data_IF_923494901474
#
_entry.id   IF_923494901474
#
_cell.length_a   1.000
_cell.length_b   1.000
_cell.length_c   1.000
_cell.angle_alpha   90.00
_cell.angle_beta   90.00
_cell.angle_gamma   90.00
#
_symmetry.space_group_name_H-M   'P 1'
#
loop_
_entity.id
_entity.type
_entity.pdbx_description
1 polymer ?
#
# COMPACT_ATOMS: atom_id res chain seq x y z
N UNK A 1 -11.70 8.83 7.19
CA UNK A 1 -10.76 8.48 7.67
C UNK A 1 -11.24 8.01 8.84
N UNK A 2 -12.57 8.06 9.07
CA UNK A 2 -12.72 7.36 10.38
C UNK A 2 -12.79 6.07 10.21
N UNK A 3 -12.48 4.88 9.27
CA UNK A 3 -12.59 3.72 8.90
C UNK A 3 -11.33 3.07 9.61
N UNK A 4 -10.41 3.98 9.79
CA UNK A 4 -8.84 3.51 10.51
C UNK A 4 -9.28 4.08 11.36
N UNK A 5 -9.75 4.95 12.41
CA UNK A 5 -10.01 5.28 13.81
C UNK A 5 -10.57 3.98 14.55
N UNK A 6 -11.76 3.46 13.55
CA UNK A 6 -12.63 2.70 13.86
C UNK A 6 -11.37 1.18 14.25
N UNK A 7 -10.66 0.51 13.09
CA UNK A 7 -9.95 -0.14 13.12
C UNK A 7 -9.33 -0.22 14.17
N UNK A 8 -8.31 0.52 14.83
CA UNK A 8 -7.35 1.10 16.02
C UNK A 8 -8.58 1.00 16.99
N UNK A 9 -9.21 1.35 17.67
CA UNK A 9 -10.30 1.34 18.28
C UNK A 9 -10.60 -0.21 18.73
N UNK A 10 -11.15 -0.88 17.59
CA UNK A 10 -11.35 -2.35 17.29
C UNK A 10 -10.70 -3.41 18.43
N UNK A 11 -8.86 -2.85 17.73
CA UNK A 11 -8.13 -3.59 17.68
C UNK A 11 -7.73 -3.90 19.75
N UNK A 12 -7.67 -1.99 20.04
CA UNK A 12 -7.53 -2.54 21.36
C UNK A 12 -8.47 -2.44 22.22
N UNK A 13 -10.05 -2.60 21.82
CA UNK A 13 -11.20 -3.67 22.70
C UNK A 13 -11.44 -4.67 22.95
N UNK A 14 -11.05 -5.35 21.41
CA UNK A 14 -11.36 -6.85 21.10
C UNK A 14 -10.33 -7.59 20.78
N UNK A 15 -8.99 -7.02 20.54
CA UNK A 15 -7.80 -7.58 19.96
C UNK A 15 -7.02 -8.80 21.08
N UNK A 16 -7.12 -9.67 20.52
CA UNK A 16 -6.32 -11.03 21.06
C UNK A 16 -4.94 -10.68 21.35
N UNK A 17 -4.06 -10.89 22.56
CA UNK A 17 -2.66 -10.74 22.80
C UNK A 17 -2.23 -11.51 22.05
N UNK A 18 -0.81 -11.94 21.67
CA UNK A 18 -0.44 -12.48 20.76
C UNK A 18 1.44 -12.45 20.68
N UNK A 19 2.28 -13.25 20.80
CA UNK A 19 4.16 -13.26 20.97
C UNK A 19 3.84 -13.25 19.50
N UNK A 20 5.03 -12.51 19.24
CA UNK A 20 5.56 -12.40 17.42
C UNK A 20 6.91 -12.41 17.05
N UNK A 21 7.56 -12.67 15.60
CA UNK A 21 8.45 -12.91 16.17
C UNK A 21 9.63 -11.97 16.41
N UNK A 22 9.35 -10.80 16.21
CA UNK A 22 9.79 -9.74 17.05
C UNK A 22 10.48 -9.51 18.30
N UNK A 23 9.67 -10.60 19.35
CA UNK A 23 9.57 -10.51 20.98
C UNK A 23 9.03 -9.30 21.35
N UNK A 24 8.51 -8.11 20.51
CA UNK A 24 7.73 -7.04 21.14
C UNK A 24 6.59 -7.21 21.77
N UNK A 25 5.99 -8.15 20.81
CA UNK A 25 4.49 -8.97 21.24
C UNK A 25 3.48 -7.59 20.63
N UNK A 26 2.27 -8.34 20.12
CA UNK A 26 1.35 -7.94 19.89
C UNK A 26 0.06 -8.01 20.33
N UNK A 27 -1.24 -7.22 19.62
CA UNK A 27 -2.65 -7.42 19.92
C UNK A 27 -3.00 -7.33 18.96
N UNK A 28 -4.00 -8.32 18.39
CA UNK A 28 -4.26 -8.12 16.82
C UNK A 28 -5.96 -8.73 17.00
N UNK A 29 -6.61 -8.63 15.78
CA UNK A 29 -8.06 -8.57 15.38
C UNK A 29 -7.63 -9.63 14.02
N UNK A 30 -8.61 -10.77 13.81
CA UNK A 30 -8.54 -11.69 12.68
C UNK A 30 -9.65 -11.43 11.69
N UNK A 31 -9.07 -10.42 10.03
CA UNK A 31 -10.46 -10.03 9.06
C UNK A 31 -10.62 -8.46 9.47
N UNK A 32 -10.44 -7.65 8.90
CA UNK A 32 -11.12 -6.37 8.67
C UNK A 32 -11.15 -5.81 7.29
N UNK A 33 -12.50 -4.54 7.01
CA UNK A 33 -12.13 -4.36 5.96
C UNK A 33 -12.60 -2.92 6.10
N UNK A 34 -11.74 -1.64 5.03
CA UNK A 34 -12.25 -0.87 5.42
C UNK A 34 -12.47 -0.30 3.72
N UNK A 35 -13.05 0.95 3.64
CA UNK A 35 -13.33 1.23 2.60
C UNK A 35 -13.04 2.61 2.63
N UNK A 36 -12.66 3.40 1.53
CA UNK A 36 -12.49 4.73 1.05
C UNK A 36 -12.83 5.00 -0.66
N UNK A 37 -14.16 5.65 -0.44
CA UNK A 37 -14.41 6.80 -1.73
C UNK A 37 -13.49 7.37 -1.97
N UNK A 38 -12.68 7.65 -3.23
CA UNK A 38 -12.13 8.78 -3.81
C UNK A 38 -12.51 9.63 -4.27
N UNK A 39 -13.66 9.87 -4.22
CA UNK A 39 -14.43 10.90 -4.67
C UNK A 39 -14.35 11.87 -3.61
N UNK A 40 -14.59 11.59 -2.21
CA UNK A 40 -14.46 12.32 -1.16
C UNK A 40 -13.13 13.30 -0.78
N UNK A 41 -12.12 12.50 -1.69
CA UNK A 41 -10.83 13.07 -1.81
C UNK A 41 -9.72 12.20 -1.37
N UNK A 42 -8.72 12.50 -1.45
CA UNK A 42 -7.34 11.28 -1.37
C UNK A 42 -7.03 10.71 0.29
N UNK A 43 -7.32 9.58 0.61
CA UNK A 43 -6.83 8.95 2.05
C UNK A 43 -5.68 9.29 2.25
N UNK A 44 -5.42 10.29 2.19
CA UNK A 44 -4.08 9.95 3.47
C UNK A 44 -4.03 10.69 4.89
N UNK A 45 -3.85 10.11 5.90
CA UNK A 45 -4.55 10.37 7.09
C UNK A 45 -4.44 11.59 7.51
N UNK A 46 -4.71 12.52 8.55
CA UNK A 46 -4.60 13.54 9.06
C UNK A 46 -4.91 13.42 10.31
N UNK A 47 -5.10 12.47 10.94
CA UNK A 47 -4.66 12.40 12.55
C UNK A 47 -3.46 12.25 12.97
N UNK A 48 -2.36 11.65 11.64
CA UNK A 48 -1.09 11.77 12.05
C UNK A 48 -0.74 12.32 10.75
N UNK A 49 0.32 13.06 10.77
CA UNK A 49 1.24 13.41 9.62
C UNK A 49 1.64 12.27 8.93
N UNK A 50 1.87 12.18 7.27
CA UNK A 50 2.23 10.90 6.55
C UNK A 50 3.60 11.49 5.86
N UNK A 51 4.54 11.02 5.68
CA UNK A 51 5.82 10.69 4.76
C UNK A 51 5.33 10.27 3.05
N UNK A 52 4.71 11.85 2.63
CA UNK A 52 4.18 11.24 1.70
C UNK A 52 5.51 10.84 0.43
N UNK A 53 6.51 11.74 0.78
CA UNK A 53 7.58 11.32 -0.45
C UNK A 53 7.79 10.00 -0.53
N UNK A 54 8.44 9.53 0.68
CA UNK A 54 8.72 7.74 1.05
C UNK A 54 7.66 6.73 0.26
N UNK A 55 6.13 7.05 0.42
CA UNK A 55 4.94 6.62 -0.20
C UNK A 55 5.23 6.54 -1.83
N UNK A 56 5.04 7.63 -2.51
CA UNK A 56 5.29 7.87 -3.87
C UNK A 56 6.67 7.04 -3.91
N UNK A 57 7.41 7.39 -3.65
CA UNK A 57 8.93 6.70 -4.07
C UNK A 57 8.96 5.15 -3.94
N UNK A 58 8.38 4.74 -3.12
CA UNK A 58 8.28 2.91 -2.76
C UNK A 58 7.14 2.36 -3.85
N UNK A 59 6.23 3.15 -4.50
CA UNK A 59 5.15 2.87 -5.48
C UNK A 59 5.74 2.80 -6.50
N UNK A 60 6.85 4.05 -7.16
CA UNK A 60 7.70 4.23 -8.36
C UNK A 60 8.67 2.65 -8.16
N UNK A 61 9.46 2.40 -7.54
CA UNK A 61 9.84 1.76 -7.17
C UNK A 61 9.03 0.20 -7.44
N UNK A 62 8.51 -0.13 -6.87
CA UNK A 62 7.57 -1.15 -7.16
C UNK A 62 7.08 -1.18 -8.65
N UNK A 63 6.25 -0.33 -8.98
CA UNK A 63 6.17 -0.06 -10.88
C UNK A 63 7.37 -0.52 -11.89
N UNK A 64 8.23 -0.16 -11.27
CA UNK A 64 9.51 -0.17 -12.26
C UNK A 64 10.38 -1.63 -11.97
N UNK A 65 9.86 -2.58 -10.84
CA UNK A 65 10.19 -3.72 -10.75
C UNK A 65 11.47 -4.14 -10.15
N UNK A 66 11.81 -2.96 -9.54
CA UNK A 66 13.20 -2.69 -8.83
C UNK A 66 12.70 -3.51 -7.32
N UNK A 67 14.19 -4.01 -6.75
CA UNK A 67 13.89 -4.94 -5.61
C UNK A 67 15.23 -4.19 -4.21
N UNK A 68 16.02 -3.59 -5.31
CA UNK A 68 17.25 -3.36 -4.63
C UNK A 68 17.09 -1.52 -4.24
N UNK A 69 17.57 -1.00 -3.18
CA UNK A 69 16.93 -0.26 -2.06
C UNK A 69 17.89 1.46 -2.18
N UNK A 70 18.74 1.20 -3.96
CA UNK A 70 19.88 2.14 -4.05
C UNK A 70 18.99 3.43 -4.58
N UNK A 71 17.94 2.89 -4.97
CA UNK A 71 16.90 4.46 -5.70
C UNK A 71 16.09 4.87 -4.38
N UNK A 72 16.12 4.44 -4.23
CA UNK A 72 15.28 4.38 -2.23
C UNK A 72 16.18 5.44 -2.01
N UNK A 73 17.09 4.88 -1.43
CA UNK A 73 17.94 5.95 -0.72
C UNK A 73 18.52 7.17 -1.44
N UNK A 74 19.03 6.61 -2.41
CA UNK A 74 19.16 8.40 -3.46
C UNK A 74 18.50 9.21 -2.96
N UNK A 75 16.97 8.77 -3.07
CA UNK A 75 15.87 9.69 -3.07
C UNK A 75 15.52 10.18 -1.75
N UNK A 76 16.16 9.73 -0.74
CA UNK A 76 16.02 10.04 1.08
C UNK A 76 14.91 9.44 1.69
N UNK A 77 14.90 8.30 1.22
CA UNK A 77 14.06 6.65 1.13
C UNK A 77 14.74 5.69 2.39
N UNK A 78 14.15 5.70 3.49
CA UNK A 78 15.04 4.32 3.72
C UNK A 78 13.50 3.33 4.97
N UNK A 79 12.66 3.54 4.18
CA UNK A 79 12.05 2.66 5.13
C UNK A 79 12.08 1.19 4.76
N UNK A 80 13.19 0.45 3.91
CA UNK A 80 13.24 -1.02 3.67
C UNK A 80 14.95 -0.97 3.73
N UNK A 81 15.44 0.44 4.26
CA UNK A 81 16.70 -0.71 4.93
C UNK A 81 17.30 -1.69 5.75
N UNK A 82 16.59 -1.86 6.13
CA UNK A 82 16.62 -3.06 7.23
C UNK A 82 16.30 -4.38 6.95
N UNK A 83 15.77 -4.61 5.81
CA UNK A 83 15.71 -5.99 5.26
C UNK A 83 16.29 -6.48 4.21
N UNK A 84 17.37 -5.26 3.30
CA UNK A 84 18.09 -5.16 2.56
C UNK A 84 19.32 -5.95 3.05
N UNK A 85 19.86 -6.79 2.44
CA UNK A 85 21.19 -7.39 2.40
C UNK A 85 22.55 -6.53 2.06
N UNK A 86 23.51 -7.09 2.03
CA UNK A 86 25.11 -6.60 2.24
C UNK A 86 24.74 -5.52 0.98
N UNK A 87 24.38 -6.02 -0.76
CA UNK A 87 24.31 -4.97 -2.09
C UNK A 87 23.16 -4.05 -1.68
N UNK A 88 22.16 -3.97 -0.89
CA UNK A 88 20.76 -3.46 -1.03
C UNK A 88 20.31 -4.22 -1.44
N UNK A 89 19.73 -5.56 -1.92
CA UNK A 89 18.83 -6.09 -2.76
C UNK A 89 17.97 -6.30 -1.38
N UNK A 90 16.49 -6.81 -2.12
CA UNK A 90 15.75 -7.48 -1.29
C UNK A 90 15.22 -8.84 -1.65
N UNK A 91 15.25 -9.19 -2.33
CA UNK A 91 15.26 -10.55 -3.19
C UNK A 91 14.11 -9.83 -4.54
N UNK A 92 13.17 -11.11 -4.74
CA UNK A 92 12.16 -11.41 -5.48
C UNK A 92 10.80 -11.07 -4.68
N UNK A 93 11.09 -9.64 -4.17
CA UNK A 93 9.78 -9.26 -3.19
C UNK A 93 8.80 -8.07 -4.13
N UNK A 94 7.87 -7.71 -4.18
CA UNK A 94 6.68 -6.74 -4.94
C UNK A 94 6.95 -6.23 -6.00
N UNK A 95 8.30 -5.80 -6.49
CA UNK A 95 8.07 -5.08 -7.82
C UNK A 95 8.59 -6.11 -8.37
N UNK A 96 9.22 -7.10 -8.36
CA UNK A 96 10.09 -8.29 -8.95
C UNK A 96 8.57 -9.26 -9.28
N UNK A 97 7.67 -9.30 -8.40
CA UNK A 97 6.61 -10.59 -8.76
C UNK A 97 5.60 -9.66 -9.68
N UNK A 98 5.34 -8.12 -9.35
CA UNK A 98 4.48 -7.52 -10.19
C UNK A 98 4.78 -7.16 -11.96
N UNK A 99 5.68 -7.30 -11.55
CA UNK A 99 7.02 -6.91 -13.34
C UNK A 99 7.34 -7.89 -14.05
N UNK A 100 7.84 -9.32 -13.40
CA UNK A 100 8.27 -10.28 -13.74
C UNK A 100 8.12 -11.25 -13.17
N UNK A 101 6.95 -11.65 -13.22
CA UNK A 101 6.78 -13.10 -12.25
C UNK A 101 7.37 -14.54 -13.12
N UNK A 102 7.67 -15.38 -12.41
CA UNK A 102 8.46 -16.37 -13.14
C UNK A 102 7.00 -17.26 -13.79
N UNK A 103 7.08 -17.64 -14.57
CA UNK A 103 5.87 -18.07 -15.79
C UNK A 103 6.10 -19.82 -15.52
N UNK A 104 5.93 -20.61 -15.99
CA UNK A 104 5.97 -21.82 -16.09
C UNK A 104 6.62 -22.60 -17.11
N UNK A 105 7.04 -21.95 -18.73
CA UNK A 105 7.92 -22.19 -19.61
C UNK A 105 9.37 -21.38 -19.13
N UNK A 106 9.79 -20.54 -18.32
CA UNK A 106 10.66 -20.04 -17.99
C UNK A 106 10.41 -18.59 -18.78
N UNK A 107 9.41 -17.82 -19.13
CA UNK A 107 9.02 -16.86 -19.35
C UNK A 107 8.94 -16.15 -18.35
N UNK A 108 8.72 -14.63 -18.37
CA UNK A 108 8.39 -13.50 -17.43
C UNK A 108 7.50 -13.16 -17.83
N UNK A 109 6.46 -12.89 -16.79
CA UNK A 109 5.03 -11.86 -16.94
C UNK A 109 4.88 -11.31 -16.21
N UNK A 110 4.80 -9.70 -16.95
CA UNK A 110 4.43 -8.56 -16.45
C UNK A 110 3.03 -8.18 -16.19
N UNK A 111 2.96 -8.74 -14.63
CA UNK A 111 1.27 -8.32 -14.01
C UNK A 111 0.72 -6.87 -14.33
N UNK A 112 1.69 -5.94 -14.12
CA UNK A 112 1.02 -4.78 -14.34
C UNK A 112 0.15 -4.06 -15.59
N UNK A 113 1.28 -4.70 -16.97
CA UNK A 113 1.57 -4.49 -18.55
C UNK A 113 -0.13 -5.28 -18.28
N UNK A 114 -0.44 -6.40 -18.40
CA UNK A 114 -1.36 -7.75 -18.57
C UNK A 114 -2.93 -6.97 -17.77
N UNK A 115 -2.66 -6.09 -16.42
CA UNK A 115 -4.11 -5.45 -15.88
C UNK A 115 -4.25 -4.15 -16.55
N UNK A 116 -3.33 -3.65 -16.86
CA UNK A 116 -3.46 -2.53 -17.80
C UNK A 116 -4.12 -2.54 -19.12
N UNK A 117 -3.84 -3.70 -19.90
CA UNK A 117 -4.48 -3.79 -21.03
C UNK A 117 -5.63 -4.69 -20.45
N UNK A 118 -6.03 -5.41 -19.92
CA UNK A 118 -7.24 -6.07 -19.42
C UNK A 118 -8.62 -4.90 -19.22
N UNK A 119 -7.99 -4.19 -18.25
CA UNK A 119 -8.88 -2.94 -17.99
C UNK A 119 -9.67 -2.18 -19.04
N UNK A 120 -8.48 -1.95 -20.23
CA UNK A 120 -8.67 -1.28 -21.46
C UNK A 120 -9.44 -2.07 -22.32
N UNK A 121 -9.20 -3.35 -22.42
CA UNK A 121 -9.62 -4.51 -23.81
C UNK A 121 -11.11 -5.18 -23.72
N UNK A 122 -11.02 -5.39 -21.65
CA UNK A 122 -12.28 -6.18 -21.30
C UNK A 122 -12.67 -5.80 -19.86
N UNK A 123 -12.72 -4.88 -20.08
CA UNK A 123 -13.02 -4.04 -18.46
C UNK A 123 -13.99 -4.89 -17.54
N UNK A 124 -14.95 -5.56 -18.40
CA UNK A 124 -16.38 -6.75 -17.71
C UNK A 124 -15.31 -8.35 -16.69
N UNK A 125 -14.06 -8.27 -17.11
CA UNK A 125 -13.11 -9.11 -16.47
C UNK A 125 -13.06 -9.56 -15.07
N UNK A 126 -13.38 -10.67 -14.62
CA UNK A 126 -13.00 -11.12 -13.19
C UNK A 126 -11.57 -11.54 -12.31
N UNK A 127 -10.65 -11.39 -13.72
CA UNK A 127 -9.57 -11.83 -13.57
C UNK A 127 -8.31 -10.81 -13.56
N UNK A 128 -8.70 -9.12 -13.00
CA UNK A 128 -7.85 -8.47 -13.20
C UNK A 128 -7.12 -8.44 -11.46
N UNK A 129 -6.47 -9.42 -11.49
CA UNK A 129 -5.45 -9.42 -10.34
C UNK A 129 -3.75 -9.37 -10.57
N UNK A 130 -2.83 -8.64 -9.31
CA UNK A 130 -2.20 -8.91 -9.30
C UNK A 130 -1.40 -9.69 -8.25
N UNK A 131 -1.00 -10.10 -8.25
CA UNK A 131 -0.49 -11.55 -7.12
C UNK A 131 1.18 -10.96 -6.88
N UNK A 132 1.00 -10.91 -5.92
CA UNK A 132 2.80 -10.70 -5.15
C UNK A 132 2.98 -12.50 -4.43
N UNK A 133 2.31 -13.05 -3.84
CA UNK A 133 2.62 -13.82 -2.61
C UNK A 133 3.14 -15.44 -3.81
N UNK A 134 4.21 -15.42 -4.57
CA UNK A 134 4.69 -16.58 -5.12
C UNK A 134 5.12 -17.55 -4.37
N UNK A 135 4.36 -18.74 -3.88
CA UNK A 135 4.46 -20.08 -2.86
C UNK A 135 6.28 -20.43 -3.05
N UNK A 136 6.51 -20.87 -4.81
CA UNK A 136 7.71 -21.10 -5.02
C UNK A 136 8.70 -20.60 -4.63
N UNK A 137 8.59 -18.85 -4.85
CA UNK A 137 9.89 -17.87 -4.85
C UNK A 137 9.95 -17.31 -3.21
N UNK A 138 8.83 -17.94 -2.04
CA UNK A 138 9.26 -17.03 -1.12
C UNK A 138 10.69 -17.47 -0.22
N UNK A 139 10.94 -18.08 -0.72
CA UNK A 139 12.25 -18.42 0.07
C UNK A 139 13.37 -17.32 -0.93
N UNK A 140 13.08 -16.92 -1.50
CA UNK A 140 13.87 -15.78 -2.52
C UNK A 140 13.87 -14.50 -2.13
N UNK A 141 13.37 -13.90 -0.67
CA UNK A 141 12.51 -12.87 -0.31
C UNK A 141 12.66 -12.87 0.68
N UNK A 142 13.61 -11.68 1.17
CA UNK A 142 14.20 -11.34 2.24
C UNK A 142 12.82 -10.71 3.41
N UNK A 143 12.12 -10.49 3.06
CA UNK A 143 10.79 -9.74 3.52
C UNK A 143 9.41 -10.75 2.63
N UNK A 144 8.84 -11.43 3.07
CA UNK A 144 7.84 -12.08 2.28
C UNK A 144 6.30 -11.22 2.53
N UNK A 145 5.87 -11.16 1.11
CA UNK A 145 4.92 -9.44 0.80
C UNK A 145 3.88 -9.65 1.64
N UNK A 146 3.55 -8.24 2.80
CA UNK A 146 2.44 -8.22 3.24
C UNK A 146 1.23 -8.27 2.75
N UNK A 147 1.28 -7.03 1.47
CA UNK A 147 0.48 -7.16 0.79
C UNK A 147 0.65 -7.91 -0.07
N UNK A 148 -0.64 -9.05 -0.13
CA UNK A 148 0.13 -9.64 -0.92
C UNK A 148 -0.45 -10.11 -2.07
N UNK A 149 -1.88 -9.71 -2.30
CA UNK A 149 -2.84 -9.65 -3.87
C UNK A 149 -3.72 -8.16 -3.74
N UNK A 150 -3.77 -7.52 -5.20
CA UNK A 150 -5.15 -6.90 -5.05
C UNK A 150 -5.84 -7.20 -6.68
N UNK A 151 -7.12 -6.98 -6.75
CA UNK A 151 -7.86 -6.84 -8.01
C UNK A 151 -8.45 -5.41 -8.00
N UNK A 152 -8.66 -5.62 -9.92
CA UNK A 152 -9.10 -4.41 -9.81
C UNK A 152 -10.79 -4.61 -10.32
N UNK A 153 -11.79 -3.58 -10.19
CA UNK A 153 -12.94 -3.43 -11.06
C UNK A 153 -13.57 -2.53 -11.80
N UNK A 154 -14.27 -2.69 -12.95
CA UNK A 154 -14.46 -1.59 -13.19
C UNK A 154 -16.67 -1.33 -13.25
N UNK A 155 -17.17 -0.76 -13.10
CA UNK A 155 -18.29 -0.53 -13.02
C UNK A 155 -18.39 1.23 -13.72
N UNK A 156 -19.93 1.37 -14.21
CA UNK A 156 -20.27 2.86 -14.34
C UNK A 156 -19.16 4.08 -14.27
N UNK A 157 -17.75 3.38 -15.28
CA UNK A 157 -16.88 4.25 -16.03
C UNK A 157 -16.08 4.95 -14.45
N UNK A 158 -16.02 3.93 -13.88
CA UNK A 158 -15.18 4.09 -12.50
C UNK A 158 -14.38 2.67 -12.27
N UNK A 159 -12.72 2.78 -11.78
CA UNK A 159 -12.03 1.98 -11.81
C UNK A 159 -11.92 1.74 -10.48
N UNK A 160 -12.37 0.45 -9.53
CA UNK A 160 -12.30 0.26 -8.24
C UNK A 160 -10.74 -0.70 -8.14
N UNK A 161 -10.19 -0.72 -6.30
CA UNK A 161 -9.61 -1.73 -6.47
C UNK A 161 -9.47 -2.02 -4.69
N UNK A 162 -9.35 -3.68 -4.70
CA UNK A 162 -9.40 -4.01 -3.60
C UNK A 162 -7.90 -5.31 -3.47
N UNK A 163 -7.52 -4.44 -2.15
CA UNK A 163 -6.29 -5.07 -1.60
C UNK A 163 -6.27 -6.03 -0.57
N UNK A 164 -5.76 -7.11 -0.78
CA UNK A 164 -5.52 -8.05 0.69
C UNK A 164 -4.57 -8.06 1.04
N UNK A 165 -4.21 -7.79 2.25
CA UNK A 165 -2.73 -7.42 3.19
C UNK A 165 -3.20 -8.46 4.29
N UNK A 166 -2.51 -9.43 4.38
CA UNK A 166 -2.41 -10.62 4.84
C UNK A 166 -1.88 -10.66 6.56
N UNK A 167 -0.58 -9.49 6.49
CA UNK A 167 -0.27 -9.26 7.93
C UNK A 167 -0.41 -7.42 7.76
N UNK A 168 -0.70 -7.02 8.96
CA UNK A 168 -1.00 -5.00 8.87
C UNK A 168 -0.31 -5.02 10.24
N UNK A 169 0.74 -4.20 10.09
CA UNK A 169 0.46 -3.24 11.23
C UNK A 169 0.13 -1.72 10.87
N UNK A 170 -1.03 -1.72 12.09
CA UNK A 170 -2.08 -0.77 11.90
C UNK A 170 -1.34 0.28 12.81
N UNK A 171 -0.71 0.56 13.11
CA UNK A 171 -0.01 2.02 13.69
C UNK A 171 1.03 2.69 12.30
N UNK A 172 2.04 1.80 11.60
CA UNK A 172 3.37 2.48 11.28
C UNK A 172 2.61 1.99 9.73
N UNK A 173 2.56 0.72 9.29
CA UNK A 173 2.40 0.29 7.91
C UNK A 173 1.02 0.28 6.91
N UNK A 174 -0.53 0.47 7.50
CA UNK A 174 -1.44 0.49 7.53
C UNK A 174 -1.80 1.92 6.81
N UNK A 175 -1.27 3.08 7.48
CA UNK A 175 -1.32 4.27 6.85
C UNK A 175 -1.03 4.51 5.44
N UNK A 176 0.84 4.01 5.25
CA UNK A 176 0.85 3.78 4.34
C UNK A 176 0.30 3.05 2.90
N UNK A 177 0.45 2.19 3.41
CA UNK A 177 -0.27 1.33 2.33
C UNK A 177 -1.74 1.47 1.76
N UNK A 178 -2.29 2.23 2.70
CA UNK A 178 -4.03 3.17 2.40
C UNK A 178 -3.42 4.16 1.39
N UNK A 179 -2.35 5.17 1.68
CA UNK A 179 -2.49 6.28 1.03
C UNK A 179 -1.30 5.45 -1.02
N UNK A 180 -0.54 4.63 -0.70
CA UNK A 180 0.25 3.69 -1.79
C UNK A 180 -1.01 3.27 -2.49
N UNK A 181 -1.90 2.64 -2.29
CA UNK A 181 -2.86 1.91 -3.09
C UNK A 181 -3.94 2.48 -4.06
N UNK A 182 -4.12 3.87 -2.76
CA UNK A 182 -5.20 4.98 -3.32
C UNK A 182 -4.44 5.40 -4.39
N UNK A 183 -2.95 5.80 -4.14
CA UNK A 183 -2.59 6.43 -5.41
C UNK A 183 -2.68 5.62 -6.72
N UNK A 184 -2.33 4.16 -6.34
CA UNK A 184 -2.18 3.22 -7.47
C UNK A 184 -3.59 3.38 -8.22
N UNK A 185 -4.34 3.66 -7.56
CA UNK A 185 -5.62 3.21 -8.16
C UNK A 185 -5.85 4.75 -8.96
N UNK A 186 -5.73 5.53 -8.71
CA UNK A 186 -5.69 6.87 -9.14
C UNK A 186 -4.97 6.81 -10.81
N UNK A 187 -3.57 6.44 -10.39
CA UNK A 187 -2.32 6.40 -11.71
C UNK A 187 -3.34 5.33 -12.60
N UNK A 188 -3.78 4.18 -12.30
CA UNK A 188 -4.41 3.19 -13.30
C UNK A 188 -5.33 3.74 -14.05
N UNK A 189 -6.35 4.43 -12.98
CA UNK A 189 -7.64 5.14 -13.64
C UNK A 189 -7.38 6.11 -14.48
N UNK A 190 -6.64 6.52 -14.72
CA UNK A 190 -6.08 8.01 -15.21
C UNK A 190 -5.44 7.34 -16.82
N UNK A 191 -4.83 5.92 -16.55
CA UNK A 191 -3.63 5.59 -18.00
C UNK A 191 -5.02 4.70 -18.59
N UNK A 192 -5.70 4.15 -17.81
CA UNK A 192 -7.16 3.61 -18.52
C UNK A 192 -7.95 4.34 -18.99
N UNK A 193 -8.48 5.41 -18.63
CA UNK A 193 -9.29 6.86 -19.09
C UNK A 193 -10.90 6.26 -18.40
N UNK A 194 -10.20 6.12 -17.05
CA UNK A 194 -11.33 5.58 -16.17
C UNK A 194 -11.50 6.81 -14.94
N UNK A 195 -12.16 6.80 -13.92
CA UNK A 195 -12.23 7.71 -13.21
C UNK A 195 -11.86 7.04 -11.65
N UNK A 196 -11.09 6.81 -10.97
CA UNK A 196 -11.25 6.98 -9.34
C UNK A 196 -12.70 6.33 -8.71
N UNK A 197 -12.38 4.98 -8.14
CA UNK A 197 -13.84 4.86 -7.42
C UNK A 197 -13.60 4.61 -5.97
N UNK A 198 -13.58 3.02 -5.26
CA UNK A 198 -13.26 2.81 -4.43
C UNK A 198 -11.85 2.07 -4.41
N UNK A 199 -11.25 2.00 -2.87
CA UNK A 199 -10.64 1.27 -2.70
C UNK A 199 -10.84 0.68 -1.76
N UNK A 200 -10.51 -0.57 -1.34
CA UNK A 200 -10.82 -1.03 -0.46
C UNK A 200 -9.73 -1.85 0.54
N UNK A 201 -9.59 -2.38 1.26
CA UNK A 201 -9.05 -2.60 2.38
C UNK A 201 -8.91 -3.58 3.16
N UNK A 202 -8.38 -4.91 2.51
CA UNK A 202 -9.18 -6.62 3.39
C UNK A 202 -7.80 -6.64 4.00
N UNK A 203 -7.67 -6.77 5.34
CA UNK A 203 -6.93 -7.04 6.16
C UNK A 203 -6.76 -8.79 6.81
N UNK A 204 -5.99 -9.86 7.06
CA UNK A 204 -5.92 -10.48 7.39
C UNK A 204 -5.71 -10.29 9.01
N UNK A 205 -4.28 -10.71 9.15
CA UNK A 205 -3.85 -10.32 11.07
C UNK A 205 -3.76 -8.97 11.00
N UNK A 206 -4.43 -8.27 11.64
CA UNK A 206 -4.19 -6.63 11.72
C UNK A 206 -4.13 -6.50 12.92
N UNK A 207 -2.74 -5.74 13.05
CA UNK A 207 -2.21 -5.49 14.67
C UNK A 207 -1.81 -4.42 15.24
N UNK A 208 -1.74 -4.38 16.27
CA UNK A 208 -0.86 -2.91 16.91
C UNK A 208 0.22 -4.00 17.84
N UNK A 209 1.53 -3.42 17.55
CA UNK A 209 2.28 -3.98 18.69
C UNK A 209 2.16 -3.33 19.69
N UNK A 210 2.65 -3.83 20.89
CA UNK A 210 2.90 -3.74 22.25
C UNK A 210 3.36 -2.08 22.48
N UNK A 211 4.44 -1.69 22.08
CA UNK A 211 4.76 -0.08 22.02
C UNK A 211 4.73 0.71 21.44
N UNK A 212 3.42 0.40 20.56
CA UNK A 212 2.53 1.32 19.91
C UNK A 212 1.16 1.61 20.68
N UNK A 213 0.40 1.02 21.60
CA UNK A 213 -0.72 0.94 22.11
C UNK A 213 -0.63 2.38 22.57
N UNK A 214 0.39 3.13 23.51
CA UNK A 214 0.12 4.54 23.61
C UNK A 214 -0.13 5.43 22.11
N UNK A 215 0.83 5.25 21.35
CA UNK A 215 0.57 6.54 20.17
C UNK A 215 -0.75 6.01 19.04
N UNK A 216 -1.14 5.15 19.50
CA UNK A 216 -2.61 4.70 18.74
C UNK A 216 -3.69 5.15 19.38
N UNK A 217 -3.40 5.36 21.23
CA UNK A 217 -4.50 5.65 21.73
C UNK A 217 -4.63 7.10 21.69
N UNK A 218 -3.39 7.87 21.82
CA UNK A 218 -3.28 9.19 21.69
C UNK A 218 -3.69 9.48 19.85
N UNK A 219 -3.65 8.93 19.16
CA UNK A 219 -4.06 9.33 17.57
C UNK A 219 -5.57 9.12 17.74
N UNK A 220 -6.46 8.15 18.65
CA UNK A 220 -7.68 8.21 18.86
C UNK A 220 -8.80 9.72 19.42
N UNK A 221 -7.15 10.37 20.05
CA UNK A 221 -8.28 11.35 20.83
C UNK A 221 -8.57 12.87 19.61
N UNK A 222 -7.66 12.57 18.54
CA UNK A 222 -7.78 13.25 17.32
C UNK A 222 -8.82 13.63 16.25
N UNK A 223 -9.40 14.42 16.28
CA UNK A 223 -10.00 14.57 14.90
C UNK A 223 -9.80 14.24 13.71
N UNK A 224 -10.56 13.89 13.02
CA UNK A 224 -10.20 13.41 11.08
C UNK A 224 -10.31 14.96 10.89
N UNK A 225 -9.48 15.49 10.27
CA UNK A 225 -9.55 16.46 8.94
C UNK A 225 -10.53 16.19 7.39
N UNK A 226 -10.18 17.34 6.80
CA UNK A 226 -10.75 17.24 5.54
C UNK A 226 -10.06 16.52 4.81
N UNK A 227 -10.13 15.55 4.17
CA UNK A 227 -9.23 15.04 3.48
C UNK A 227 -8.71 16.15 2.03
N UNK A 228 -7.11 15.96 1.77
CA UNK A 228 -6.70 16.00 1.02
C UNK A 228 -6.57 15.89 -0.61
N UNK A 229 -6.56 16.77 -1.34
CA UNK A 229 -6.40 15.88 -2.99
C UNK A 229 -5.24 15.82 -3.71
N UNK A 230 -5.02 14.41 -4.64
CA UNK A 230 -4.11 14.02 -4.94
C UNK A 230 -4.10 14.80 -6.74
N UNK A 231 -3.29 15.65 -6.74
CA UNK A 231 -3.37 16.01 -7.95
C UNK A 231 -1.76 15.42 -9.05
N UNK A 232 -2.33 14.64 -9.98
CA UNK A 232 -1.64 13.91 -10.81
C UNK A 232 -1.50 14.14 -12.63
N UNK A 233 0.07 14.83 -12.55
CA UNK A 233 0.13 15.09 -14.11
C UNK A 233 -0.33 14.93 -15.58
N UNK A 234 -2.11 15.31 -15.80
CA UNK A 234 -2.87 14.53 -16.63
C UNK A 234 -2.06 14.21 -18.18
N UNK A 235 -0.62 14.77 -18.27
CA UNK A 235 -0.77 14.50 -19.75
C UNK A 235 0.27 13.27 -19.62
N UNK A 236 0.56 12.52 -18.49
CA UNK A 236 1.17 10.75 -18.29
C UNK A 236 0.18 10.03 -18.72
N UNK A 237 0.08 8.75 -19.68
CA UNK A 237 -0.78 8.37 -20.07
C UNK A 237 -0.08 6.70 -20.20
N UNK A 238 1.13 6.39 -19.58
CA UNK A 238 1.69 4.79 -19.64
C UNK A 238 2.33 5.17 -17.75
N UNK A 239 1.60 4.11 -17.33
CA UNK A 239 1.97 3.47 -15.79
C UNK A 239 3.09 3.60 -15.62
N UNK A 240 4.62 3.58 -16.50
CA UNK A 240 5.43 3.10 -15.71
C UNK A 240 6.61 4.68 -16.08
N UNK A 241 5.82 5.87 -16.85
CA UNK A 241 6.13 6.74 -17.42
C UNK A 241 6.22 7.89 -16.18
N UNK A 242 5.32 7.50 -14.77
CA UNK A 242 5.18 8.41 -13.83
C UNK A 242 6.58 8.64 -13.50
N UNK A 243 6.68 9.78 -12.64
CA UNK A 243 7.93 10.60 -11.91
C UNK A 243 7.52 11.17 -10.52
N UNK A 244 7.94 11.56 -9.77
CA UNK A 244 8.01 11.99 -8.41
C UNK A 244 7.47 13.31 -8.38
N UNK A 245 7.51 14.20 -9.26
CA UNK A 245 7.04 15.47 -9.65
C UNK A 245 5.92 15.49 -10.39
N UNK A 246 5.23 14.04 -11.13
CA UNK A 246 4.07 14.21 -11.14
C UNK A 246 2.94 14.22 -9.84
N UNK A 247 3.60 14.24 -9.04
CA UNK A 247 2.17 14.07 -8.08
C UNK A 247 2.60 15.23 -7.31
N UNK A 248 1.41 16.07 -6.81
CA UNK A 248 1.37 17.22 -5.53
C UNK A 248 0.03 16.84 -4.74
N UNK A 249 0.31 16.57 -3.29
CA UNK A 249 -0.72 16.74 -2.32
C UNK A 249 -1.24 18.14 -1.99
N UNK A 250 -2.59 18.59 -2.51
CA UNK A 250 -3.43 19.69 -2.35
C UNK A 250 -4.22 19.98 -0.95
N UNK A 251 -3.98 20.73 -0.01
CA UNK A 251 -4.91 21.14 1.22
C UNK A 251 -4.63 19.82 2.48
N UNK A 252 -3.29 19.23 2.32
CA UNK A 252 -2.97 18.03 3.56
C UNK A 252 -2.53 19.03 4.85
N UNK A 253 -3.80 19.33 5.11
CA UNK A 253 -4.01 19.82 6.96
C UNK A 253 -3.92 18.53 8.04
N UNK A 254 -2.84 18.31 8.48
CA UNK A 254 -2.62 16.90 9.44
C UNK A 254 -2.63 17.47 10.55
N UNK A 255 -2.53 16.52 11.59
CA UNK A 255 -2.07 16.44 12.85
C UNK A 255 -0.71 16.05 13.15
N UNK A 256 0.27 17.20 13.79
CA UNK A 256 1.34 16.58 14.21
C UNK A 256 1.71 15.18 13.88
N UNK A 257 2.88 14.61 13.26
CA UNK A 257 3.39 13.35 13.49
C UNK A 257 3.75 12.52 14.66
N UNK A 258 3.15 11.56 14.91
CA UNK A 258 3.49 10.34 16.04
C UNK A 258 4.36 9.27 15.92
N UNK A 259 5.40 9.58 16.16
CA UNK A 259 6.72 9.16 16.66
C UNK A 259 6.16 7.19 16.83
N UNK A 260 6.86 6.78 15.92
CA UNK A 260 7.11 4.85 16.49
C UNK A 260 8.27 3.99 16.04
N UNK A 261 8.73 3.04 16.91
CA UNK A 261 9.49 2.25 16.86
C UNK A 261 9.36 1.57 16.30
N UNK A 262 9.85 0.73 14.87
CA UNK A 262 9.66 -0.24 14.05
C UNK A 262 9.99 -1.46 15.34
N UNK A 263 9.45 -2.67 14.94
CA UNK A 263 9.67 -4.36 15.36
C UNK A 263 10.23 -4.96 14.67
N UNK A 264 11.41 -5.01 14.42
CA UNK A 264 12.43 -5.88 13.32
C UNK A 264 12.63 -6.95 13.97
#
# INVERSE_FOLDING_TARGET
MKQYLDLLDRILTEGTRKDDRTGTGTISVFGHQMRFNLEEGFPCLTTKKLHLKSIIHELLWFLNGDTNVKYLQENGVRIWNEWADENGDLGHIYGYQWRSWPGYDGEHIDQIKEVVETIKNNPDSRRIIVNAWNVGDIKNMNLPPCHAMFQFYVADGKLSLQLYQRSADCFLGVPFNIASYALLLQMMAQVTGLKAGEFIHTLGDAHLYLNHIEQAKLQLTRKPKRLPQMRINPEVKDIFSFKFEDFSLENYDAHPHIKGVVAV
#
